data_IF_164137922904
#
_entry.id   IF_164137922904
#
_cell.length_a   1.000
_cell.length_b   1.000
_cell.length_c   1.000
_cell.angle_alpha   90.00
_cell.angle_beta   90.00
_cell.angle_gamma   90.00
#
_symmetry.space_group_name_H-M   'P 1'
#
loop_
_entity.id
_entity.type
_entity.pdbx_description
1 polymer ?
#
# COMPACT_ATOMS: atom_id res chain seq x y z
N UNK A 1 -14.91 -12.02 32.91
CA UNK A 1 -13.54 -11.38 32.34
C UNK A 1 -13.60 -12.21 30.97
N UNK A 2 -13.96 -11.64 29.91
CA UNK A 2 -14.03 -12.43 28.86
C UNK A 2 -12.52 -10.99 28.41
N UNK A 3 -11.38 -11.92 27.46
CA UNK A 3 -10.34 -11.08 26.74
C UNK A 3 -10.77 -12.02 25.63
N UNK A 4 -11.63 -11.02 24.64
CA UNK A 4 -11.97 -10.83 23.96
C UNK A 4 -11.16 -9.84 22.57
N UNK A 5 -9.90 -10.28 22.66
CA UNK A 5 -8.68 -9.71 21.33
C UNK A 5 -8.78 -11.14 21.17
N UNK A 6 -8.44 -11.33 19.40
CA UNK A 6 -7.93 -12.11 18.85
C UNK A 6 -9.11 -13.11 17.97
N UNK A 7 -9.84 -12.00 17.17
CA UNK A 7 -10.82 -13.03 16.14
C UNK A 7 -10.62 -12.21 15.15
N UNK A 8 -10.16 -10.79 15.10
CA UNK A 8 -9.42 -9.72 13.69
C UNK A 8 -7.98 -9.68 13.54
N UNK A 9 -7.76 -9.42 12.36
CA UNK A 9 -6.78 -9.19 11.35
C UNK A 9 -5.80 -8.33 11.72
N UNK A 10 -4.47 -8.38 12.43
CA UNK A 10 -3.63 -7.26 13.14
C UNK A 10 -3.21 -6.45 11.80
N UNK A 11 -2.89 -5.43 11.48
CA UNK A 11 -2.25 -4.38 10.67
C UNK A 11 -1.20 -3.99 11.56
N UNK A 12 0.50 -4.36 11.06
CA UNK A 12 1.28 -4.48 11.13
C UNK A 12 1.82 -2.73 10.98
N UNK A 13 2.32 -2.12 11.89
CA UNK A 13 3.09 -0.73 11.65
C UNK A 13 4.59 -0.70 11.54
N UNK A 14 5.43 -0.18 11.01
CA UNK A 14 6.65 -0.22 11.24
C UNK A 14 7.23 1.49 11.53
N UNK A 15 7.09 1.34 13.00
CA UNK A 15 7.52 2.82 13.18
C UNK A 15 8.74 3.61 12.53
N UNK A 16 9.39 3.34 12.10
CA UNK A 16 10.40 4.07 11.58
C UNK A 16 9.87 4.70 10.34
N UNK A 17 9.44 3.48 9.29
CA UNK A 17 8.37 4.54 7.92
C UNK A 17 7.51 5.53 8.50
N UNK A 18 6.36 5.08 9.63
CA UNK A 18 5.20 6.02 9.92
C UNK A 18 6.43 7.74 10.26
N UNK A 19 7.29 7.42 11.16
CA UNK A 19 7.98 8.43 11.33
C UNK A 19 8.47 9.39 10.18
N UNK A 20 9.19 8.84 9.15
CA UNK A 20 9.44 9.35 7.85
C UNK A 20 8.13 9.97 6.96
N UNK A 21 7.47 9.04 6.84
CA UNK A 21 6.25 9.18 5.84
C UNK A 21 5.10 9.91 6.57
N UNK A 22 4.90 9.55 7.20
CA UNK A 22 3.15 9.67 8.56
C UNK A 22 3.02 8.24 8.67
N UNK A 23 2.09 8.16 9.95
CA UNK A 23 1.09 7.29 10.32
C UNK A 23 0.28 6.13 9.30
N UNK A 24 -0.63 6.80 8.80
CA UNK A 24 -1.44 6.77 7.71
C UNK A 24 -1.32 5.85 6.17
N UNK A 25 0.23 6.72 5.89
CA UNK A 25 0.74 6.02 4.71
C UNK A 25 1.51 4.99 4.90
N UNK A 26 2.21 4.98 6.34
CA UNK A 26 3.15 3.88 6.54
C UNK A 26 2.03 2.57 6.39
N UNK A 27 1.17 2.60 6.81
CA UNK A 27 0.14 1.65 7.20
C UNK A 27 -0.61 1.36 5.74
N UNK A 28 -1.32 2.42 4.99
CA UNK A 28 -1.49 1.89 3.67
C UNK A 28 -0.21 1.34 2.73
N UNK A 29 1.12 1.60 2.65
CA UNK A 29 1.88 1.06 2.36
C UNK A 29 2.21 -0.58 2.47
N UNK A 30 2.12 -0.62 4.11
CA UNK A 30 2.55 -2.14 4.41
C UNK A 30 1.22 -2.98 3.82
N UNK A 31 0.01 -2.48 3.98
CA UNK A 31 -1.46 -3.08 3.46
C UNK A 31 -1.20 -3.55 1.96
N UNK A 32 -0.61 -2.38 1.16
CA UNK A 32 -0.14 -2.45 -0.01
C UNK A 32 0.92 -3.73 -0.71
N UNK A 33 1.85 -3.86 0.25
CA UNK A 33 2.84 -4.40 0.28
C UNK A 33 2.43 -5.84 0.06
N UNK A 34 1.71 -6.08 1.81
CA UNK A 34 0.98 -7.45 1.77
C UNK A 34 -0.30 -7.87 0.08
N UNK A 35 -0.73 -7.11 -0.28
CA UNK A 35 -1.60 -7.02 -1.16
C UNK A 35 -0.49 -7.57 -2.67
N UNK A 36 0.37 -7.10 -2.98
CA UNK A 36 1.22 -7.25 -3.51
C UNK A 36 2.12 -8.48 -3.41
N UNK A 37 2.31 -8.92 -2.31
CA UNK A 37 3.00 -10.46 -2.43
C UNK A 37 1.69 -11.32 -2.46
N UNK A 38 0.53 -11.39 -2.51
CA UNK A 38 -0.63 -11.93 -3.13
C UNK A 38 -0.92 -11.90 -4.40
N UNK A 39 -0.83 -10.75 -4.82
CA UNK A 39 -1.18 -10.79 -6.75
C UNK A 39 -0.37 -11.53 -7.63
N UNK A 40 -1.34 -11.79 -8.41
CA UNK A 40 -0.66 -13.05 -9.95
C UNK A 40 -0.84 -11.29 -10.62
N UNK A 41 -1.45 -10.77 -10.94
CA UNK A 41 -0.88 -9.57 -12.34
C UNK A 41 0.08 -8.97 -12.21
N UNK A 42 0.34 -9.24 -13.28
CA UNK A 42 1.70 -8.90 -13.65
C UNK A 42 1.70 -7.77 -15.26
N UNK A 43 2.38 -6.63 -15.18
CA UNK A 43 2.26 -5.44 -16.16
C UNK A 43 3.44 -4.68 -16.07
N UNK A 44 4.02 -4.58 -17.48
CA UNK A 44 5.90 -4.26 -17.81
C UNK A 44 6.53 -5.08 -16.59
N UNK A 45 6.68 -5.77 -16.56
CA UNK A 45 7.54 -6.62 -15.51
C UNK A 45 7.42 -6.32 -14.16
N UNK A 46 6.64 -5.31 -13.90
CA UNK A 46 5.78 -5.67 -12.57
C UNK A 46 4.68 -5.87 -12.12
N UNK A 47 4.48 -5.70 -10.56
CA UNK A 47 3.42 -6.66 -9.79
C UNK A 47 2.54 -5.92 -9.67
N UNK A 48 1.15 -5.96 -9.72
CA UNK A 48 0.42 -4.68 -9.55
C UNK A 48 -0.93 -5.10 -8.66
N UNK A 49 -1.94 -3.92 -7.90
CA UNK A 49 -3.03 -4.34 -7.17
C UNK A 49 -3.65 -3.99 -7.78
N UNK A 50 -5.16 -4.17 -8.67
CA UNK A 50 -6.14 -3.82 -9.05
C UNK A 50 -6.96 -3.51 -7.91
N UNK A 51 -7.58 -2.22 -7.43
CA UNK A 51 -8.58 -2.06 -6.78
C UNK A 51 -8.84 -0.15 -6.79
N UNK A 52 -10.16 -0.38 -6.62
CA UNK A 52 -10.94 1.34 -6.01
C UNK A 52 -10.78 1.85 -5.33
N UNK A 53 -11.23 3.27 -4.63
CA UNK A 53 -11.00 4.27 -3.76
C UNK A 53 -11.95 2.86 -2.66
N UNK A 54 -13.33 2.86 -2.96
CA UNK A 54 -13.95 1.79 -2.28
C UNK A 54 -13.61 0.58 -1.75
N UNK A 55 -12.90 -0.13 -2.72
CA UNK A 55 -12.19 -1.05 -2.27
C UNK A 55 -11.16 -1.46 -0.90
N UNK A 56 -10.58 -0.16 -1.19
CA UNK A 56 -9.67 0.35 -0.25
C UNK A 56 -10.40 1.16 1.02
N UNK A 57 -11.42 1.64 0.97
CA UNK A 57 -12.14 2.02 2.00
C UNK A 57 -12.77 0.86 2.85
N UNK A 58 -13.77 -0.61 2.35
CA UNK A 58 -13.89 -2.24 2.83
C UNK A 58 -12.76 -2.36 3.76
N UNK A 59 -11.17 -2.35 3.42
CA UNK A 59 -10.14 -2.64 4.04
C UNK A 59 -9.44 -1.90 4.80
N UNK A 60 -9.85 -0.71 5.02
CA UNK A 60 -9.20 0.38 5.90
C UNK A 60 -10.95 1.55 6.24
N UNK A 61 -11.75 0.30 6.94
CA UNK A 61 -13.24 1.40 7.29
C UNK A 61 -13.63 2.36 8.80
N UNK A 62 -12.50 2.71 9.26
CA UNK A 62 -11.90 3.19 9.99
C UNK A 62 -11.06 4.52 9.23
N UNK A 63 -11.10 4.68 8.02
CA UNK A 63 -10.77 6.19 7.39
C UNK A 63 -12.00 6.67 6.53
N UNK A 64 -12.32 7.57 6.16
CA UNK A 64 -13.17 8.07 5.45
C UNK A 64 -12.57 8.02 3.75
N UNK A 65 -13.54 8.31 2.40
CA UNK A 65 -12.78 8.22 1.63
C UNK A 65 -11.81 9.40 1.43
N UNK A 66 -12.50 10.42 1.89
CA UNK A 66 -11.64 11.65 1.58
C UNK A 66 -10.44 11.42 2.27
N UNK A 67 -9.80 10.88 3.33
CA UNK A 67 -8.91 10.34 3.99
C UNK A 67 -7.20 9.52 2.99
N UNK A 68 -8.51 8.28 3.07
CA UNK A 68 -7.73 7.28 1.49
C UNK A 68 -7.24 7.90 0.25
N UNK A 69 -8.16 8.90 -0.29
CA UNK A 69 -7.73 9.54 -1.14
C UNK A 69 -6.50 10.68 -1.00
N UNK A 70 -6.18 11.37 0.42
CA UNK A 70 -5.24 12.15 0.87
C UNK A 70 -4.07 11.37 0.78
N UNK A 71 -4.44 9.87 1.48
CA UNK A 71 -2.92 8.99 1.41
C UNK A 71 -2.52 8.58 0.27
N UNK A 72 -3.57 8.06 -0.66
CA UNK A 72 -3.21 7.62 -1.72
C UNK A 72 -2.03 9.01 -2.52
N UNK A 73 -3.05 10.10 -2.64
CA UNK A 73 -2.50 11.21 -3.45
C UNK A 73 -1.15 11.76 -2.59
N UNK A 74 -0.95 11.36 -1.43
CA UNK A 74 0.43 11.89 -0.93
C UNK A 74 1.66 11.05 -1.37
N UNK A 75 1.34 9.87 -1.02
CA UNK A 75 2.21 8.44 -1.54
C UNK A 75 2.64 8.94 -3.38
N UNK A 76 1.81 9.78 -4.06
CA UNK A 76 2.06 9.53 -5.31
C UNK A 76 3.12 10.59 -5.14
N UNK A 77 2.26 11.95 -4.66
CA UNK A 77 3.54 12.89 -4.96
C UNK A 77 5.06 12.64 -4.32
N UNK A 78 4.91 11.70 -3.06
CA UNK A 78 6.51 11.80 -2.92
C UNK A 78 6.94 10.57 -3.86
N UNK A 79 6.01 9.82 -4.77
CA UNK A 79 6.30 9.06 -5.42
C UNK A 79 7.05 7.80 -5.39
N UNK A 80 6.29 7.12 -3.71
CA UNK A 80 6.40 6.17 -3.33
C UNK A 80 5.31 4.63 -3.24
N UNK A 81 4.38 5.11 -3.99
CA UNK A 81 3.76 4.12 -5.04
C UNK A 81 3.72 4.95 -6.46
N UNK A 82 3.25 3.92 -7.42
CA UNK A 82 2.73 4.17 -8.75
C UNK A 82 2.02 3.85 -9.41
N UNK A 83 0.99 4.08 -10.12
CA UNK A 83 -0.06 3.88 -10.41
C UNK A 83 -0.64 4.04 -11.87
N UNK A 84 -1.11 3.04 -12.13
CA UNK A 84 -1.77 2.45 -13.91
C UNK A 84 -2.82 2.29 -13.96
N UNK A 85 -3.06 2.30 -14.87
CA UNK A 85 -4.80 2.10 -15.99
C UNK A 85 -4.23 0.60 -16.91
N UNK A 86 -4.96 -0.76 -16.44
CA UNK A 86 -5.10 -1.69 -17.16
C UNK A 86 -5.92 -2.10 -17.20
N UNK A 87 -7.14 -1.51 -17.07
CA UNK A 87 -9.08 -1.82 -17.22
C UNK A 87 -8.62 -1.73 -18.70
N UNK A 88 -9.82 -3.34 -19.04
CA UNK A 88 -10.20 -3.51 -20.48
C UNK A 88 -10.82 -2.41 -20.92
N UNK A 89 -12.00 -2.43 -19.32
CA UNK A 89 -13.30 -1.54 -20.30
C UNK A 89 -12.94 -0.25 -19.74
N UNK A 90 -13.30 1.08 -20.24
CA UNK A 90 -13.21 2.22 -20.21
C UNK A 90 -14.11 3.01 -19.13
N UNK A 91 -15.08 2.51 -18.89
CA UNK A 91 -15.61 2.18 -17.60
C UNK A 91 -15.53 1.91 -16.77
N UNK A 92 -15.06 1.25 -16.11
CA UNK A 92 -14.00 0.79 -14.94
C UNK A 92 -12.71 1.87 -14.47
N UNK A 93 -13.27 2.16 -13.57
CA UNK A 93 -12.26 3.53 -12.80
C UNK A 93 -11.76 2.54 -11.91
N UNK A 94 -11.26 1.59 -11.95
CA UNK A 94 -10.10 0.58 -10.77
C UNK A 94 -9.05 1.10 -11.30
N UNK A 95 -8.27 1.54 -10.24
CA UNK A 95 -6.82 2.09 -10.25
C UNK A 95 -5.79 0.78 -9.79
N UNK A 96 -4.87 0.68 -10.65
CA UNK A 96 -4.13 0.07 -10.54
C UNK A 96 -2.55 0.31 -9.64
N UNK A 97 -2.26 -0.42 -8.35
CA UNK A 97 -1.33 0.15 -7.47
C UNK A 97 0.40 -0.42 -7.54
N UNK A 98 1.20 -0.22 -7.28
CA UNK A 98 2.32 -0.98 -7.27
C UNK A 98 3.38 0.32 -5.93
N UNK A 99 4.36 -0.29 -5.52
CA UNK A 99 5.32 0.27 -4.78
C UNK A 99 6.62 0.71 -5.62
N UNK A 100 6.83 1.67 -5.31
CA UNK A 100 8.10 1.81 -5.88
C UNK A 100 9.29 1.65 -4.98
N UNK A 101 9.90 0.91 -5.01
CA UNK A 101 10.94 0.01 -3.71
C UNK A 101 11.70 1.02 -3.94
N UNK A 102 12.57 1.50 -5.31
CA UNK A 102 13.91 2.28 -5.12
C UNK A 102 13.34 3.76 -4.36
N UNK A 103 12.39 4.81 -4.80
CA UNK A 103 11.96 5.50 -3.42
C UNK A 103 11.69 4.77 -2.26
N UNK A 104 11.45 4.22 -1.99
CA UNK A 104 11.34 3.41 -0.75
C UNK A 104 12.64 3.17 -0.06
N UNK A 105 13.43 2.56 -0.87
CA UNK A 105 15.13 2.17 -0.10
C UNK A 105 15.63 3.85 0.42
N UNK A 106 15.47 4.63 -0.70
CA UNK A 106 15.94 6.04 -0.50
C UNK A 106 15.24 6.94 0.82
N UNK A 107 14.33 6.35 1.23
CA UNK A 107 13.77 6.91 2.59
C UNK A 107 13.65 6.50 3.87
N UNK A 108 14.35 5.09 3.43
CA UNK A 108 15.02 4.53 5.12
C UNK A 108 16.43 4.73 4.81
N UNK A 109 17.36 5.04 3.66
CA UNK A 109 18.58 5.31 4.00
C UNK A 109 19.40 4.03 3.39
N UNK A 110 20.33 4.12 2.37
CA UNK A 110 21.11 3.19 1.40
C UNK A 110 21.37 1.96 2.67
N UNK A 111 20.93 0.53 2.12
CA UNK A 111 21.51 -0.44 2.67
C UNK A 111 20.57 -1.46 3.69
N UNK A 112 19.22 -0.91 3.49
CA UNK A 112 18.25 -1.74 5.00
C UNK A 112 17.83 -2.80 4.34
N UNK A 113 17.00 -2.36 2.26
CA UNK A 113 16.11 -3.57 2.28
C UNK A 113 16.85 -4.53 1.50
N UNK A 114 18.54 -4.47 0.99
CA UNK A 114 19.10 -5.75 0.38
C UNK A 114 19.04 -6.92 1.43
N UNK A 115 18.80 -6.60 2.58
CA UNK A 115 18.78 -8.13 3.78
C UNK A 115 17.10 -8.92 3.78
N UNK A 116 16.06 -7.71 3.51
CA UNK A 116 14.75 -8.79 3.32
C UNK A 116 14.23 -9.29 2.32
N UNK A 117 14.92 -9.04 0.94
CA UNK A 117 13.86 -9.45 -0.31
C UNK A 117 14.64 -10.81 -0.65
N UNK A 118 15.73 -11.38 -0.43
CA UNK A 118 16.28 -12.48 -0.57
C UNK A 118 15.90 -13.82 0.57
N UNK A 119 14.39 -13.81 0.60
CA UNK A 119 13.97 -15.15 0.94
C UNK A 119 13.55 -15.36 -0.16
#
# INVERSE_FOLDING_TARGET
MSILLINETQMLVMPKLAKRIGLNEAIFLQQLYQRLNESKHVHDGHQWVPTSYEGWHEQFPFWSMSTIRRIIYKLEQEQLIITGKYNQLKIDKTKWYRINFDALEAVYGEGIFAKVVQR
#
